data_IF_292320353740
#
_entry.id   IF_292320353740
#
_cell.length_a   1.000
_cell.length_b   1.000
_cell.length_c   1.000
_cell.angle_alpha   90.00
_cell.angle_beta   90.00
_cell.angle_gamma   90.00
#
_symmetry.space_group_name_H-M   'P 1'
#
loop_
_entity.id
_entity.type
_entity.pdbx_description
1 polymer ?
#
# COMPACT_ATOMS: atom_id res chain seq x y z
N UNK A 1 2.61 1.07 -16.72
CA UNK A 1 1.50 0.60 -16.43
C UNK A 1 0.59 1.43 -15.74
N UNK A 2 -0.34 2.03 -16.35
CA UNK A 2 -1.18 2.99 -15.84
C UNK A 2 -3.08 2.22 -15.29
N UNK A 3 -3.06 2.05 -13.72
CA UNK A 3 -4.03 1.61 -13.39
C UNK A 3 -5.03 2.99 -12.81
N UNK A 4 -5.56 3.20 -13.79
CA UNK A 4 -7.00 4.17 -13.63
C UNK A 4 -7.66 3.54 -12.65
N UNK A 5 -7.90 4.18 -11.68
CA UNK A 5 -8.89 3.66 -10.69
C UNK A 5 -10.07 5.00 -11.60
N UNK A 6 -10.90 4.70 -11.93
CA UNK A 6 -12.31 5.79 -12.03
C UNK A 6 -12.87 5.70 -10.77
N UNK A 7 -12.84 6.79 -9.75
CA UNK A 7 -13.94 6.80 -8.86
C UNK A 7 -15.08 7.83 -9.64
N UNK A 8 -16.15 7.27 -9.93
CA UNK A 8 -17.56 7.69 -10.55
C UNK A 8 -18.27 8.32 -9.38
N UNK A 9 -18.31 8.21 -8.00
CA UNK A 9 -18.95 8.78 -6.87
C UNK A 9 -18.14 9.41 -6.03
N UNK A 10 -18.18 10.66 -6.21
CA UNK A 10 -17.01 11.52 -5.39
C UNK A 10 -17.99 11.58 -4.42
N UNK A 11 -17.76 11.28 -3.03
CA UNK A 11 -18.45 11.61 -1.88
C UNK A 11 -17.52 12.08 -1.32
N UNK A 12 -16.85 13.86 -1.31
CA UNK A 12 -16.27 14.77 -0.88
C UNK A 12 -15.52 14.51 0.75
N UNK A 13 -15.88 13.98 1.56
CA UNK A 13 -15.78 13.65 2.63
C UNK A 13 -14.42 12.57 3.23
N UNK A 14 -14.61 11.52 2.37
CA UNK A 14 -13.70 10.34 3.15
C UNK A 14 -12.88 9.60 1.56
N UNK A 15 -12.03 10.36 1.25
CA UNK A 15 -11.48 9.46 0.07
C UNK A 15 -10.27 8.90 0.47
N UNK A 16 -9.77 8.36 2.10
CA UNK A 16 -8.51 8.05 2.49
C UNK A 16 -8.80 6.52 2.22
N UNK A 17 -7.78 5.78 1.75
CA UNK A 17 -8.62 4.24 1.97
C UNK A 17 -7.04 3.43 1.91
N UNK A 18 -6.90 2.45 2.92
CA UNK A 18 -5.82 1.55 3.11
C UNK A 18 -5.63 0.51 1.97
N UNK A 19 -4.50 1.40 1.18
CA UNK A 19 -3.83 1.00 0.10
C UNK A 19 -3.04 1.52 -0.61
N UNK A 20 -2.03 1.14 -1.61
CA UNK A 20 -2.09 -0.43 -1.70
C UNK A 20 -0.71 -1.25 -0.47
N UNK A 21 -0.99 -2.53 -0.65
CA UNK A 21 -0.41 -3.25 0.06
C UNK A 21 1.20 -3.19 -0.40
N UNK A 22 1.87 -3.18 0.38
CA UNK A 22 3.60 -2.87 0.00
C UNK A 22 4.70 -3.97 0.37
N UNK A 23 3.58 -4.73 1.42
CA UNK A 23 4.69 -5.72 2.16
C UNK A 23 5.53 -7.04 1.46
N UNK A 24 6.42 -7.14 1.63
CA UNK A 24 7.09 -8.60 0.61
C UNK A 24 6.62 -9.69 0.99
N UNK A 25 6.62 -10.44 0.55
CA UNK A 25 5.92 -11.95 0.16
C UNK A 25 7.33 -12.82 0.98
N UNK A 26 7.41 -12.58 2.07
CA UNK A 26 8.72 -13.13 2.30
C UNK A 26 8.43 -13.89 3.65
N UNK A 27 7.29 -13.73 4.51
CA UNK A 27 6.98 -14.87 5.41
C UNK A 27 5.75 -15.80 4.56
N UNK A 28 6.80 -16.94 4.77
CA UNK A 28 5.21 -18.12 3.89
C UNK A 28 4.12 -18.53 5.02
N UNK A 29 4.62 -18.46 5.98
CA UNK A 29 2.70 -18.52 7.30
C UNK A 29 1.89 -17.77 6.85
N UNK A 30 2.43 -16.00 6.48
CA UNK A 30 1.32 -14.98 6.72
C UNK A 30 0.23 -14.85 5.80
N UNK A 31 -0.88 -14.85 6.40
CA UNK A 31 -2.00 -15.31 5.74
C UNK A 31 -2.43 -14.48 4.93
N UNK A 32 -2.05 -12.84 4.65
CA UNK A 32 -1.83 -12.17 3.53
C UNK A 32 -1.19 -11.83 2.44
N UNK A 33 -0.54 -12.73 2.49
CA UNK A 33 0.87 -13.05 1.48
C UNK A 33 0.02 -12.32 0.07
N UNK A 34 -1.16 -13.45 -0.16
CA UNK A 34 -1.89 -12.91 -1.46
C UNK A 34 -2.35 -11.76 -1.61
N UNK A 35 -2.33 -10.80 -0.48
CA UNK A 35 -2.42 -9.54 -0.98
C UNK A 35 -1.28 -8.55 -0.97
N UNK A 36 -0.06 -9.26 -1.46
CA UNK A 36 1.11 -8.25 -1.96
C UNK A 36 1.40 -8.77 -3.11
N UNK A 37 2.09 -7.63 -3.54
CA UNK A 37 2.71 -7.80 -5.34
C UNK A 37 3.78 -8.98 -5.91
N UNK A 38 4.82 -9.29 -4.25
CA UNK A 38 5.65 -10.00 -4.28
C UNK A 38 6.92 -10.20 -3.29
N UNK A 39 7.62 -10.72 -3.99
CA UNK A 39 8.89 -10.95 -2.91
C UNK A 39 9.75 -9.70 -3.56
N UNK A 40 9.87 -9.44 -4.51
CA UNK A 40 10.95 -8.16 -4.93
C UNK A 40 10.52 -7.11 -4.68
N UNK A 41 11.41 -6.10 -3.75
CA UNK A 41 11.34 -5.17 -3.39
C UNK A 41 11.08 -3.86 -4.65
N UNK A 42 11.99 -4.31 -5.82
CA UNK A 42 11.61 -3.36 -6.50
C UNK A 42 10.45 -2.97 -7.53
N UNK A 43 9.78 -4.66 -7.51
CA UNK A 43 8.58 -4.28 -8.24
C UNK A 43 7.49 -4.14 -7.42
N UNK A 44 7.58 -4.42 -5.99
CA UNK A 44 6.62 -3.80 -5.05
C UNK A 44 7.02 -2.42 -4.89
N UNK A 45 7.85 -2.02 -5.34
CA UNK A 45 8.08 -0.12 -5.43
C UNK A 45 7.74 0.74 -6.68
N UNK A 46 7.71 -0.18 -7.85
CA UNK A 46 7.10 0.11 -8.92
C UNK A 46 5.28 0.00 -9.15
N UNK A 47 5.14 -0.99 -8.45
CA UNK A 47 4.29 -1.37 -7.76
C UNK A 47 2.86 -0.25 -7.35
N UNK A 48 3.61 -0.16 -5.85
CA UNK A 48 3.17 1.23 -5.62
C UNK A 48 3.01 2.61 -5.91
N UNK A 49 4.38 2.66 -6.59
CA UNK A 49 4.13 3.70 -7.01
C UNK A 49 3.36 4.09 -8.14
N UNK A 50 3.02 3.66 -9.51
CA UNK A 50 1.74 3.90 -10.28
C UNK A 50 0.88 3.44 -9.45
N UNK A 51 0.13 2.81 -8.23
CA UNK A 51 -1.09 2.62 -7.97
C UNK A 51 -1.25 3.83 -7.17
N UNK A 52 -0.27 4.67 -6.53
CA UNK A 52 -0.90 5.57 -6.01
C UNK A 52 -0.97 6.67 -6.96
N UNK A 53 -0.31 7.17 -7.42
CA UNK A 53 -0.20 8.03 -9.22
C UNK A 53 -1.58 7.60 -9.56
N UNK A 54 -2.22 6.94 -10.03
CA UNK A 54 -3.46 6.64 -10.88
C UNK A 54 -4.28 6.69 -9.60
N UNK A 55 -4.25 6.19 -8.13
CA UNK A 55 -5.00 6.47 -7.40
C UNK A 55 -5.60 8.46 -6.68
N UNK A 56 -4.26 8.97 -6.78
CA UNK A 56 -4.64 10.40 -6.14
C UNK A 56 -4.64 11.33 -6.65
N UNK A 57 -3.89 10.97 -8.30
CA UNK A 57 -4.00 11.76 -9.46
C UNK A 57 -5.52 12.09 -10.06
N UNK A 58 -5.70 13.41 -10.09
CA UNK A 58 -7.14 13.74 -10.99
C UNK A 58 -6.90 14.81 -12.35
N UNK A 59 -6.91 14.07 -13.14
CA UNK A 59 -6.76 14.63 -14.49
C UNK A 59 -7.01 15.85 -14.68
N UNK A 60 -8.56 16.05 -14.17
CA UNK A 60 -9.28 17.45 -14.31
C UNK A 60 -8.82 18.49 -13.31
N UNK A 61 -8.36 17.86 -12.38
CA UNK A 61 -7.69 19.41 -11.33
C UNK A 61 -6.48 19.01 -10.75
N UNK A 62 -5.21 19.49 -11.18
CA UNK A 62 -3.67 18.97 -10.80
C UNK A 62 -3.45 19.68 -9.50
N UNK A 63 -4.27 20.54 -8.91
CA UNK A 63 -4.32 21.42 -7.80
C UNK A 63 -4.96 20.10 -6.30
N UNK A 64 -5.75 19.22 -6.44
CA UNK A 64 -5.89 18.18 -5.59
C UNK A 64 -6.40 16.69 -6.15
N UNK A 65 -6.10 15.70 -4.66
CA UNK A 65 -5.81 15.01 -5.14
C UNK A 65 -7.53 14.30 -4.96
N UNK A 66 -7.92 13.46 -6.01
CA UNK A 66 -8.60 12.84 -6.07
C UNK A 66 -9.52 11.48 -4.92
N UNK A 67 -7.84 11.05 -4.45
CA UNK A 67 -8.45 10.61 -3.11
C UNK A 67 -6.92 10.57 -2.17
N UNK A 68 -6.75 9.87 -0.74
CA UNK A 68 -5.82 9.01 -0.77
C UNK A 68 -5.07 8.30 -0.36
N UNK A 69 -4.23 7.81 -0.46
CA UNK A 69 -3.77 6.12 -0.46
C UNK A 69 -3.28 6.14 0.78
N UNK A 70 -3.25 5.50 1.47
CA UNK A 70 -2.67 4.77 2.38
C UNK A 70 -2.10 3.78 2.50
N UNK A 71 -0.56 3.29 2.31
CA UNK A 71 0.23 2.24 1.86
C UNK A 71 0.11 1.54 3.32
N UNK A 72 0.09 0.30 2.95
CA UNK A 72 0.03 -0.84 4.54
C UNK A 72 0.64 -2.31 3.86
N UNK A 73 1.31 -3.23 4.90
CA UNK A 73 1.26 -2.59 6.35
C UNK A 73 1.97 -2.21 6.95
N UNK A 74 2.12 -1.42 8.01
CA UNK A 74 3.16 -1.40 9.19
C UNK A 74 4.55 -2.34 9.00
N UNK A 75 5.60 -1.59 8.99
CA UNK A 75 6.73 -2.13 8.72
C UNK A 75 6.82 -3.74 9.33
N UNK A 76 7.25 -4.80 8.38
CA UNK A 76 7.81 -6.22 8.50
C UNK A 76 6.18 -6.42 9.60
N UNK A 77 5.10 -6.14 9.63
CA UNK A 77 3.85 -6.71 10.00
C UNK A 77 3.94 -8.41 9.23
N UNK A 78 4.32 -8.62 8.54
CA UNK A 78 4.28 -10.37 8.05
C UNK A 78 5.25 -10.65 8.69
N UNK A 79 5.89 -10.34 9.61
CA UNK A 79 6.46 -11.13 10.98
C UNK A 79 6.09 -10.84 12.12
N UNK A 80 5.32 -10.14 12.45
CA UNK A 80 4.43 -9.79 13.96
C UNK A 80 3.33 -10.89 13.84
N UNK A 81 2.74 -11.03 14.66
CA UNK A 81 2.90 -11.51 15.88
C UNK A 81 2.96 -12.94 16.42
N UNK A 82 3.19 -14.00 15.16
CA UNK A 82 3.56 -15.59 15.81
C UNK A 82 4.37 -15.88 16.03
N UNK A 83 5.89 -14.88 16.28
CA UNK A 83 6.99 -15.25 16.68
C UNK A 83 6.68 -14.49 18.25
N UNK A 84 7.08 -14.51 19.40
CA UNK A 84 6.69 -13.87 20.35
C UNK A 84 8.61 -13.04 20.21
N UNK A 85 9.48 -14.09 20.25
CA UNK A 85 10.62 -13.49 19.93
C UNK A 85 11.53 -12.76 19.02
N UNK A 86 10.51 -12.36 18.02
CA UNK A 86 10.71 -11.27 16.92
C UNK A 86 10.39 -9.90 17.45
N UNK A 87 10.80 -9.21 18.58
CA UNK A 87 10.88 -7.70 18.55
C UNK A 87 11.08 -7.09 17.55
N UNK A 88 10.02 -6.72 16.94
CA UNK A 88 10.29 -5.34 16.09
C UNK A 88 10.68 -4.18 16.83
N UNK A 89 11.68 -3.92 16.19
CA UNK A 89 12.41 -3.16 17.05
C UNK A 89 11.85 -1.46 15.99
N UNK A 90 10.74 -1.09 16.62
CA UNK A 90 11.13 0.24 15.58
C UNK A 90 12.18 0.95 15.91
N UNK A 91 13.25 1.10 14.95
CA UNK A 91 14.15 2.24 14.94
C UNK A 91 13.92 3.74 15.49
N UNK A 92 14.21 4.44 16.59
CA UNK A 92 13.79 5.66 16.48
C UNK A 92 14.70 6.42 15.17
N UNK A 93 13.78 7.18 14.16
CA UNK A 93 14.58 7.63 13.18
C UNK A 93 15.14 9.13 14.07
#
# INVERSE_FOLDING_TARGET
>A
MHLQVSLTDRTPADSSFWAPVVNLAREPRWGRNLECPGECPHVSGAYAESFVRGFQNAPEDPHHLQASACCKHFMASERAPRHPEIQIVSSPA
#
